data_IF_063935343752
#
_entry.id   IF_063935343752
#
_cell.length_a   1.000
_cell.length_b   1.000
_cell.length_c   1.000
_cell.angle_alpha   90.00
_cell.angle_beta   90.00
_cell.angle_gamma   90.00
#
_symmetry.space_group_name_H-M   'P 1'
#
loop_
_entity.id
_entity.type
_entity.pdbx_description
1 polymer ?
#
# COMPACT_ATOMS: atom_id res chain seq x y z
N UNK A 1 13.87 -5.68 7.11
CA UNK A 1 13.28 -6.53 7.53
C UNK A 1 13.72 -7.66 8.75
N UNK A 2 13.62 -7.99 9.53
CA UNK A 2 13.49 -9.19 10.00
C UNK A 2 14.16 -10.52 9.84
N UNK A 3 12.70 -10.61 9.82
CA UNK A 3 12.48 -12.18 8.84
C UNK A 3 13.25 -12.04 7.75
N UNK A 4 13.66 -11.74 6.43
CA UNK A 4 14.16 -11.29 5.72
C UNK A 4 15.77 -11.89 6.07
N UNK A 5 16.15 -10.97 6.88
CA UNK A 5 17.57 -11.22 7.41
C UNK A 5 17.53 -13.01 7.54
N UNK A 6 16.76 -13.28 8.80
CA UNK A 6 17.22 -14.52 9.20
C UNK A 6 16.97 -15.80 8.48
N UNK A 7 15.99 -15.21 6.84
CA UNK A 7 15.83 -16.16 6.01
C UNK A 7 17.16 -16.39 5.33
N UNK A 8 17.57 -15.37 5.01
CA UNK A 8 19.17 -14.32 4.55
C UNK A 8 20.61 -15.58 5.05
N UNK A 9 20.22 -15.76 6.63
CA UNK A 9 21.01 -16.30 7.37
C UNK A 9 21.23 -17.76 7.46
N UNK A 10 20.22 -18.20 6.76
CA UNK A 10 20.17 -19.16 6.73
C UNK A 10 21.12 -19.69 5.83
N UNK A 11 21.35 -21.56 6.57
CA UNK A 11 22.99 -21.49 6.06
C UNK A 11 22.84 -22.24 4.80
N UNK A 12 23.13 -21.47 3.46
CA UNK A 12 23.13 -21.65 1.95
C UNK A 12 24.65 -22.06 1.59
N UNK A 13 24.68 -22.84 0.34
CA UNK A 13 26.16 -23.67 0.00
C UNK A 13 26.54 -22.67 -1.10
N UNK A 14 27.78 -22.57 -1.20
CA UNK A 14 28.14 -22.57 -2.11
C UNK A 14 27.76 -23.13 -3.80
N UNK A 15 26.94 -22.28 -4.54
CA UNK A 15 26.49 -23.14 -5.95
C UNK A 15 24.96 -23.27 -5.27
N UNK A 16 24.33 -23.10 -4.23
CA UNK A 16 22.69 -22.99 -4.35
C UNK A 16 22.49 -21.87 -5.26
N UNK A 17 21.21 -23.08 -6.25
CA UNK A 17 19.77 -22.34 -6.81
C UNK A 17 19.40 -21.27 -5.88
N UNK A 18 19.23 -20.26 -6.71
CA UNK A 18 17.87 -19.16 -5.74
C UNK A 18 16.63 -19.89 -5.30
N UNK A 19 16.02 -21.28 -5.78
CA UNK A 19 15.14 -21.67 -5.52
C UNK A 19 15.70 -22.66 -3.91
N UNK A 20 16.75 -23.30 -4.12
CA UNK A 20 17.15 -23.63 -2.72
C UNK A 20 17.28 -23.32 -1.56
N UNK A 21 17.73 -21.77 -1.72
CA UNK A 21 18.01 -20.67 -0.73
C UNK A 21 16.58 -20.48 -0.24
N UNK A 22 16.04 -20.24 -0.95
CA UNK A 22 14.16 -19.68 -0.81
C UNK A 22 13.71 -20.70 0.04
N UNK A 23 13.75 -22.38 -0.11
CA UNK A 23 13.35 -23.38 0.61
C UNK A 23 14.38 -23.57 1.97
N UNK A 24 15.13 -23.20 1.81
CA UNK A 24 16.24 -23.41 2.85
C UNK A 24 15.72 -22.26 4.39
N UNK A 25 15.79 -21.19 3.20
CA UNK A 25 15.54 -19.60 4.42
C UNK A 25 14.46 -19.99 4.75
N UNK A 26 13.58 -20.71 4.25
CA UNK A 26 11.79 -20.76 4.97
C UNK A 26 11.70 -22.28 5.79
N UNK A 27 12.28 -23.02 5.28
CA UNK A 27 12.21 -23.93 6.31
C UNK A 27 12.80 -23.44 7.47
N UNK A 28 14.08 -22.83 7.69
CA UNK A 28 15.12 -22.61 8.80
C UNK A 28 14.04 -21.66 9.69
N UNK A 29 13.25 -20.43 8.89
CA UNK A 29 12.75 -19.10 9.67
C UNK A 29 11.21 -20.38 10.52
N UNK A 30 11.03 -21.37 9.68
CA UNK A 30 9.50 -22.10 9.95
C UNK A 30 10.30 -23.22 11.46
N UNK A 31 11.58 -23.44 11.37
CA UNK A 31 11.66 -24.54 12.40
C UNK A 31 11.92 -23.79 13.65
N UNK A 32 12.49 -22.33 13.68
CA UNK A 32 12.25 -21.33 14.87
C UNK A 32 11.32 -20.49 15.10
N UNK A 33 10.05 -20.69 14.27
CA UNK A 33 8.95 -20.42 14.53
C UNK A 33 8.32 -21.22 15.14
N UNK A 34 8.15 -22.84 15.15
CA UNK A 34 7.90 -23.67 16.01
C UNK A 34 8.77 -24.29 17.09
N UNK A 35 10.01 -23.93 17.34
CA UNK A 35 10.28 -23.74 18.60
C UNK A 35 10.04 -22.62 19.14
N UNK A 36 8.97 -22.11 19.20
CA UNK A 36 8.44 -20.25 19.79
C UNK A 36 9.62 -19.77 20.47
N UNK A 37 10.86 -19.80 18.98
CA UNK A 37 11.47 -18.38 19.28
C UNK A 37 11.02 -17.13 19.69
N UNK A 38 11.63 -16.50 20.91
CA UNK A 38 11.13 -14.91 21.15
C UNK A 38 10.86 -14.02 20.17
N UNK A 39 11.42 -14.13 19.35
CA UNK A 39 11.69 -12.90 17.93
C UNK A 39 9.54 -13.70 17.63
N UNK A 40 9.69 -14.47 17.33
CA UNK A 40 8.26 -14.77 16.65
C UNK A 40 6.80 -14.77 17.96
N UNK A 41 7.30 -15.28 18.86
CA UNK A 41 6.24 -14.94 19.76
C UNK A 41 5.84 -13.12 19.98
N UNK A 42 6.88 -12.98 20.15
CA UNK A 42 6.61 -11.11 20.67
C UNK A 42 6.33 -10.54 18.83
N UNK A 43 6.35 -11.32 18.11
CA UNK A 43 5.87 -10.41 16.66
C UNK A 43 4.78 -11.47 15.75
N UNK A 44 3.66 -11.63 16.16
CA UNK A 44 2.75 -12.49 16.09
C UNK A 44 2.28 -12.22 14.55
N UNK A 45 2.56 -10.71 13.58
CA UNK A 45 2.03 -10.62 12.30
C UNK A 45 3.21 -11.33 11.82
N UNK A 46 4.76 -11.61 12.08
CA UNK A 46 5.55 -11.87 11.15
C UNK A 46 5.28 -13.44 11.16
N UNK A 47 4.58 -14.24 12.09
CA UNK A 47 4.33 -15.91 11.99
C UNK A 47 3.52 -15.96 10.99
N UNK A 48 2.24 -15.06 10.80
CA UNK A 48 1.11 -14.97 9.61
C UNK A 48 1.73 -14.58 8.00
N UNK A 49 3.06 -13.55 8.43
CA UNK A 49 3.32 -13.33 6.63
C UNK A 49 4.46 -15.19 6.39
N UNK A 50 4.96 -15.14 7.57
CA UNK A 50 5.77 -16.35 6.71
C UNK A 50 5.16 -17.70 6.58
N UNK A 51 3.87 -17.77 7.39
CA UNK A 51 2.67 -18.48 7.15
C UNK A 51 2.28 -18.37 5.34
N UNK A 52 1.80 -17.07 5.15
CA UNK A 52 1.48 -16.82 3.97
C UNK A 52 2.48 -16.83 2.40
N UNK A 53 3.61 -16.29 2.72
CA UNK A 53 4.86 -16.74 2.23
C UNK A 53 4.86 -18.29 1.21
N UNK A 54 3.97 -19.31 2.39
CA UNK A 54 4.15 -20.72 1.55
C UNK A 54 3.16 -20.90 0.32
N UNK A 55 2.24 -20.08 0.17
CA UNK A 55 1.22 -19.76 -0.99
C UNK A 55 1.75 -18.81 -2.02
N UNK A 56 2.88 -17.60 -1.93
CA UNK A 56 3.29 -17.01 -2.62
C UNK A 56 4.56 -17.87 -3.79
N UNK A 57 4.21 -17.49 -4.98
CA UNK A 57 5.30 -17.49 -6.12
C UNK A 57 6.61 -17.54 -5.81
N UNK A 58 7.38 -18.90 -6.00
CA UNK A 58 9.12 -18.77 -5.80
C UNK A 58 9.77 -17.82 -6.82
N UNK A 59 9.51 -17.11 -7.80
CA UNK A 59 9.73 -15.86 -8.57
C UNK A 59 9.42 -14.96 -7.77
N UNK A 60 8.02 -14.64 -7.28
CA UNK A 60 8.00 -13.54 -6.49
C UNK A 60 8.84 -13.51 -5.10
N UNK A 61 8.78 -14.45 -4.32
CA UNK A 61 9.73 -14.48 -3.13
C UNK A 61 11.15 -13.95 -3.25
N UNK A 62 11.47 -14.37 -4.40
CA UNK A 62 13.17 -14.19 -5.03
C UNK A 62 13.16 -12.85 -5.11
N UNK A 63 12.23 -12.14 -5.82
CA UNK A 63 12.17 -10.92 -6.21
C UNK A 63 12.15 -9.96 -4.82
N UNK A 64 10.97 -10.25 -3.95
CA UNK A 64 11.37 -9.44 -2.68
C UNK A 64 11.90 -10.06 -1.66
N UNK A 65 12.55 -11.06 -1.45
CA UNK A 65 12.76 -11.59 0.08
C UNK A 65 14.33 -11.82 0.07
N UNK A 66 14.84 -12.38 -1.49
CA UNK A 66 16.37 -13.10 -1.79
C UNK A 66 16.93 -12.45 -2.81
N UNK A 67 16.52 -10.71 -3.26
CA UNK A 67 17.53 -10.09 -3.93
C UNK A 67 18.59 -9.23 -3.06
N UNK A 68 19.66 -9.22 -3.46
CA UNK A 68 20.93 -8.69 -2.73
C UNK A 68 20.87 -7.49 -1.87
N UNK A 69 20.48 -6.61 -3.09
CA UNK A 69 20.49 -5.39 -2.16
C UNK A 69 18.87 -4.99 -2.13
N UNK A 70 18.32 -5.07 -0.92
CA UNK A 70 17.14 -4.81 -0.67
C UNK A 70 16.76 -4.13 0.94
N UNK A 71 16.00 -2.77 0.44
CA UNK A 71 16.57 -1.74 1.61
C UNK A 71 15.02 -1.31 1.57
N UNK A 72 14.15 -1.34 2.52
CA UNK A 72 13.17 -0.29 2.67
C UNK A 72 13.25 1.02 3.06
N UNK A 73 12.86 1.51 2.15
CA UNK A 73 12.92 3.28 2.50
C UNK A 73 11.55 3.62 3.16
N UNK A 74 11.96 4.72 4.03
CA UNK A 74 10.67 5.82 4.28
C UNK A 74 10.57 6.63 3.23
N UNK A 75 9.19 7.03 2.91
CA UNK A 75 8.64 7.93 1.89
C UNK A 75 9.82 9.28 2.19
N UNK A 76 9.85 10.12 2.77
CA UNK A 76 10.98 11.14 3.06
C UNK A 76 12.05 10.91 2.28
N UNK A 77 12.63 9.53 2.33
CA UNK A 77 14.09 8.87 1.97
C UNK A 77 14.44 9.06 0.40
N UNK A 78 12.91 8.22 -0.11
CA UNK A 78 12.69 8.34 -1.79
C UNK A 78 12.18 9.85 -2.45
N UNK A 79 11.79 11.20 -1.68
CA UNK A 79 11.05 11.91 -1.67
C UNK A 79 12.89 12.95 -1.34
N UNK A 80 13.35 12.94 -0.72
CA UNK A 80 14.93 13.36 -0.57
C UNK A 80 16.23 13.13 -2.24
N UNK A 81 16.00 11.73 -2.60
CA UNK A 81 16.78 10.83 -3.38
C UNK A 81 16.60 11.24 -4.91
N UNK A 82 15.03 11.49 -4.69
CA UNK A 82 14.43 12.32 -6.14
C UNK A 82 14.38 13.41 -6.22
N UNK A 83 14.34 14.41 -5.27
CA UNK A 83 14.67 15.49 -5.32
C UNK A 83 15.82 15.87 -6.42
N UNK A 84 16.91 15.12 -6.08
CA UNK A 84 18.64 15.15 -6.77
C UNK A 84 18.32 15.43 -8.41
N UNK A 85 16.82 14.54 -8.86
CA UNK A 85 16.54 14.62 -10.08
C UNK A 85 15.81 15.46 -10.55
N UNK A 86 15.09 16.40 -9.89
CA UNK A 86 13.96 17.63 -9.62
C UNK A 86 12.69 17.07 -10.53
N UNK A 87 12.84 15.47 -9.39
CA UNK A 87 11.21 15.00 -9.03
C UNK A 87 10.81 15.71 -7.99
N UNK A 88 9.36 16.21 -7.76
CA UNK A 88 8.50 16.90 -6.82
C UNK A 88 7.47 15.36 -6.63
N UNK A 89 7.12 15.17 -5.09
CA UNK A 89 6.39 14.48 -5.16
C UNK A 89 4.64 14.95 -5.19
N UNK A 90 3.75 14.53 -5.88
CA UNK A 90 2.36 14.66 -6.07
C UNK A 90 1.50 14.46 -5.19
N UNK A 91 1.14 12.68 -5.55
CA UNK A 91 0.10 12.14 -4.65
C UNK A 91 0.43 10.43 -4.63
N UNK A 92 0.36 9.84 -3.23
CA UNK A 92 0.28 8.85 -3.71
C UNK A 92 -0.92 8.16 -4.51
N UNK A 93 -0.56 7.32 -5.36
CA UNK A 93 -1.47 5.98 -6.28
C UNK A 93 -2.00 5.20 -5.88
N UNK A 94 -2.16 4.86 -4.36
CA UNK A 94 -3.15 4.11 -3.64
C UNK A 94 -4.20 5.06 -3.35
N UNK A 95 -5.47 4.88 -4.39
CA UNK A 95 -6.79 5.55 -4.57
C UNK A 95 -7.67 4.94 -3.16
N UNK A 96 -7.48 3.87 -2.46
CA UNK A 96 -8.32 2.94 -1.18
C UNK A 96 -7.25 4.05 -0.20
N UNK A 97 -6.36 4.51 -0.07
CA UNK A 97 -5.45 5.03 1.12
C UNK A 97 -6.31 6.34 1.20
N UNK A 98 -6.38 7.30 -0.02
CA UNK A 98 -7.19 8.54 0.18
C UNK A 98 -8.59 8.30 0.79
N UNK A 99 -9.22 7.07 -0.38
CA UNK A 99 -10.94 7.24 0.30
C UNK A 99 -10.35 7.05 1.54
N UNK A 100 -10.28 6.58 2.46
CA UNK A 100 -9.54 5.99 4.02
C UNK A 100 -9.75 7.42 4.83
N UNK A 101 -9.41 8.16 4.04
CA UNK A 101 -9.40 9.86 4.48
C UNK A 101 -10.21 10.64 5.01
N UNK A 102 -11.31 10.29 3.78
CA UNK A 102 -12.50 11.24 3.30
C UNK A 102 -13.89 10.73 4.26
N UNK A 103 -13.69 9.25 5.23
CA UNK A 103 -14.69 8.80 5.79
C UNK A 103 -14.26 8.73 7.26
N UNK A 104 -15.46 8.95 7.91
CA UNK A 104 -15.28 9.77 9.59
C UNK A 104 -14.44 8.79 10.95
N UNK A 105 -13.79 8.03 10.42
CA UNK A 105 -13.09 6.91 11.22
C UNK A 105 -12.13 7.51 12.08
N UNK A 106 -11.78 8.51 11.56
CA UNK A 106 -10.43 9.32 12.18
C UNK A 106 -10.23 10.85 11.96
N UNK A 107 -11.02 11.49 13.27
CA UNK A 107 -11.52 13.22 12.90
C UNK A 107 -10.16 13.47 13.46
N UNK A 108 -9.80 13.17 14.79
CA UNK A 108 -8.29 13.51 15.58
C UNK A 108 -7.07 13.25 14.30
N UNK A 109 -6.80 11.72 13.73
CA UNK A 109 -5.58 11.46 13.40
C UNK A 109 -5.56 12.11 11.46
N UNK A 110 -6.90 12.82 11.29
CA UNK A 110 -7.37 13.86 10.16
C UNK A 110 -6.88 14.98 10.62
N UNK A 111 -6.97 15.56 11.81
CA UNK A 111 -6.44 16.63 12.03
C UNK A 111 -5.03 16.89 12.04
N UNK A 112 -4.55 16.00 12.72
CA UNK A 112 -2.86 15.66 13.32
C UNK A 112 -2.13 16.19 12.03
N UNK A 113 -2.76 15.50 10.78
CA UNK A 113 -1.96 15.75 9.34
C UNK A 113 -2.54 16.45 8.88
N UNK A 114 -3.58 17.27 8.73
CA UNK A 114 -3.84 18.50 8.68
C UNK A 114 -2.66 19.65 9.32
N UNK A 115 -2.68 19.84 10.41
CA UNK A 115 -1.54 20.24 11.64
C UNK A 115 -0.12 20.54 11.17
N UNK A 116 0.24 19.56 10.39
CA UNK A 116 1.44 19.12 9.62
C UNK A 116 1.76 20.07 8.50
N UNK A 117 2.21 20.52 8.09
CA UNK A 117 1.92 21.54 6.54
C UNK A 117 3.41 20.86 5.54
N UNK A 118 3.98 20.59 6.14
CA UNK A 118 5.06 19.91 5.16
C UNK A 118 4.33 18.42 4.63
N UNK A 119 4.88 18.67 3.09
CA UNK A 119 3.94 17.12 2.69
C UNK A 119 4.78 15.94 2.52
N UNK A 120 5.98 15.87 3.15
CA UNK A 120 6.79 14.62 3.00
C UNK A 120 6.71 14.30 4.62
N UNK A 121 6.53 15.06 5.71
CA UNK A 121 6.64 14.70 6.92
C UNK A 121 5.01 14.41 7.10
N UNK A 122 3.95 14.57 6.49
CA UNK A 122 2.78 14.59 6.74
C UNK A 122 2.54 12.94 6.33
N UNK A 123 3.12 13.00 4.50
CA UNK A 123 2.88 11.34 4.41
C UNK A 123 3.85 10.34 4.98
N UNK A 124 5.29 10.77 5.58
CA UNK A 124 5.66 9.72 6.57
C UNK A 124 4.95 9.68 8.06
N UNK A 125 4.47 10.57 8.52
CA UNK A 125 3.33 10.17 9.87
C UNK A 125 2.13 9.30 9.33
N UNK A 126 1.55 10.19 8.11
CA UNK A 126 1.03 8.72 7.84
C UNK A 126 0.53 7.53 7.38
N UNK A 127 2.12 6.86 7.05
CA UNK A 127 2.68 6.10 6.50
C UNK A 127 2.74 4.97 7.95
N UNK A 128 3.08 5.62 9.24
CA UNK A 128 3.43 5.39 10.29
C UNK A 128 1.72 4.96 10.76
N UNK A 129 0.84 5.56 11.01
CA UNK A 129 -0.60 5.50 10.95
C UNK A 129 -1.34 4.47 10.90
N UNK A 130 -1.32 4.38 8.61
CA UNK A 130 -1.47 3.07 8.38
C UNK A 130 -0.50 1.60 8.39
N UNK A 131 0.62 2.08 9.25
CA UNK A 131 1.01 0.68 8.95
C UNK A 131 1.53 0.22 7.27
N UNK A 132 2.08 1.26 6.63
CA UNK A 132 1.82 1.42 5.07
C UNK A 132 3.20 0.59 4.90
N UNK A 133 3.84 -0.97 4.61
CA UNK A 133 4.83 -1.57 3.92
C UNK A 133 4.51 -1.07 2.45
N UNK A 134 3.90 -0.80 1.39
CA UNK A 134 3.92 -0.98 0.15
C UNK A 134 3.36 0.47 -0.07
N UNK A 135 3.84 1.49 -0.83
CA UNK A 135 3.17 2.67 -1.68
C UNK A 135 3.49 2.53 -3.15
N UNK A 136 2.18 3.22 -3.51
CA UNK A 136 2.87 3.83 -5.15
C UNK A 136 2.74 5.04 -5.21
N UNK A 137 3.32 5.84 -5.34
CA UNK A 137 3.54 7.04 -5.30
C UNK A 137 4.12 7.76 -6.68
N UNK A 138 3.05 8.79 -7.01
CA UNK A 138 3.32 9.71 -8.54
C UNK A 138 4.30 10.94 -8.00
N UNK A 139 5.18 11.05 -9.06
CA UNK A 139 6.68 11.99 -8.78
C UNK A 139 6.36 12.78 -10.31
N UNK A 140 6.60 14.51 -10.66
CA UNK A 140 6.78 14.85 -11.65
C UNK A 140 7.51 15.89 -11.54
N UNK A 141 8.46 15.89 -12.89
CA UNK A 141 9.64 17.61 -12.74
C UNK A 141 9.02 18.68 -13.40
N UNK A 142 9.29 19.53 -12.37
CA UNK A 142 7.83 21.09 -12.53
C UNK A 142 6.75 21.10 -12.27
N UNK A 143 6.56 20.44 -11.27
CA UNK A 143 4.85 20.21 -10.73
C UNK A 143 4.51 21.88 -10.73
N UNK A 144 3.08 22.00 -11.36
CA UNK A 144 2.33 23.01 -11.58
C UNK A 144 1.06 22.79 -10.69
N UNK A 145 0.59 23.25 -9.46
CA UNK A 145 -0.64 22.73 -8.92
C UNK A 145 -1.59 24.29 -9.79
N UNK A 146 -2.75 23.18 -10.15
CA UNK A 146 -4.01 23.54 -10.65
C UNK A 146 -4.82 24.95 -9.42
N UNK A 147 -5.28 25.80 -9.87
CA UNK A 147 -6.44 26.01 -8.86
C UNK A 147 -7.43 25.24 -8.54
N UNK A 148 -8.11 25.54 -7.49
CA UNK A 148 -9.24 24.93 -7.34
C UNK A 148 -10.55 25.00 -8.49
N UNK A 149 -10.32 26.15 -9.12
CA UNK A 149 -11.76 26.02 -10.09
C UNK A 149 -10.72 25.19 -11.22
N UNK A 150 -9.65 25.24 -11.89
CA UNK A 150 -9.13 24.49 -13.30
C UNK A 150 -8.82 22.66 -12.16
N UNK A 151 -8.99 22.39 -11.07
CA UNK A 151 -9.35 20.99 -10.60
C UNK A 151 -11.09 20.32 -11.22
N UNK A 152 -12.08 21.63 -10.60
CA UNK A 152 -13.01 20.96 -11.23
C UNK A 152 -13.91 20.79 -12.71
N UNK A 153 -12.81 21.86 -12.97
CA UNK A 153 -12.35 21.89 -14.72
C UNK A 153 -12.34 21.01 -15.42
N UNK A 154 -10.94 20.24 -14.98
CA UNK A 154 -10.25 19.03 -15.64
C UNK A 154 -10.89 17.99 -15.09
N UNK A 155 -12.02 18.10 -13.54
CA UNK A 155 -12.44 16.55 -13.59
C UNK A 155 -14.34 16.59 -14.31
N UNK A 156 -15.07 17.91 -14.36
CA UNK A 156 -16.09 17.75 -15.38
C UNK A 156 -15.42 17.08 -17.02
N UNK A 157 -14.27 17.03 -17.28
CA UNK A 157 -13.68 16.50 -18.36
C UNK A 157 -13.69 14.84 -18.29
N UNK A 158 -13.02 14.49 -17.07
CA UNK A 158 -13.35 13.36 -16.89
C UNK A 158 -14.34 12.25 -17.32
N UNK A 159 -14.23 11.29 -17.86
CA UNK A 159 -15.35 10.04 -18.18
C UNK A 159 -14.85 9.11 -17.40
N UNK A 160 -16.02 8.56 -16.83
CA UNK A 160 -16.20 7.25 -15.49
C UNK A 160 -16.98 6.36 -16.14
N UNK A 161 -16.53 5.10 -16.38
CA UNK A 161 -17.63 3.83 -16.79
C UNK A 161 -17.46 3.63 -15.95
N UNK A 162 -18.85 2.93 -16.02
CA UNK A 162 -19.14 1.74 -14.48
C UNK A 162 -18.55 -0.41 -15.15
N UNK A 163 -18.30 -0.31 -14.30
CA UNK A 163 -17.61 -1.61 -14.51
C UNK A 163 -18.14 -2.99 -14.02
N UNK A 164 -19.10 -2.77 -13.27
CA UNK A 164 -19.97 -3.70 -12.05
C UNK A 164 -21.29 -3.70 -12.92
N UNK A 165 -22.32 -4.55 -12.69
CA UNK A 165 -23.53 -4.56 -13.48
C UNK A 165 -24.21 -3.69 -12.21
N UNK A 166 -25.06 -2.77 -12.35
CA UNK A 166 -25.61 -2.04 -11.48
C UNK A 166 -26.51 -2.62 -10.35
N UNK A 167 -27.20 -4.04 -10.97
CA UNK A 167 -27.87 -4.23 -9.89
C UNK A 167 -26.94 -5.33 -8.95
N UNK A 168 -25.72 -5.84 -9.11
CA UNK A 168 -24.91 -6.46 -8.29
C UNK A 168 -23.90 -5.32 -7.26
N UNK A 169 -24.58 -4.04 -7.60
CA UNK A 169 -23.76 -3.31 -6.72
C UNK A 169 -23.74 -2.89 -4.98
N UNK A 170 -23.00 -3.37 -4.65
CA UNK A 170 -23.18 -3.42 -3.05
C UNK A 170 -22.79 -1.30 -2.31
N UNK A 171 -23.55 -1.22 -1.30
CA UNK A 171 -23.56 0.25 -1.00
C UNK A 171 -22.73 -0.01 0.46
N UNK A 172 -22.09 -0.81 0.95
CA UNK A 172 -21.27 -1.77 1.90
C UNK A 172 -20.03 -1.29 0.88
N UNK A 173 -19.28 -0.41 1.49
CA UNK A 173 -17.57 -0.25 1.22
C UNK A 173 -16.92 -0.80 2.52
N UNK A 174 -16.02 -2.24 2.18
CA UNK A 174 -15.30 -2.62 3.12
C UNK A 174 -13.82 -2.00 3.16
N UNK A 175 -13.32 -1.10 4.20
CA UNK A 175 -12.32 -0.81 4.16
C UNK A 175 -11.25 -1.59 5.57
N UNK A 176 -10.01 -1.42 5.40
CA UNK A 176 -8.92 -1.68 6.76
C UNK A 176 -9.62 -1.35 7.83
N UNK A 177 -10.25 -1.98 8.73
CA UNK A 177 -10.20 -1.86 10.14
C UNK A 177 -11.81 -1.23 10.18
N UNK A 178 -12.92 -1.40 9.11
CA UNK A 178 -14.26 -0.95 8.94
C UNK A 178 -15.06 -1.43 7.98
N UNK A 179 -16.68 -1.52 8.19
CA UNK A 179 -17.20 -1.16 6.94
C UNK A 179 -18.01 0.15 6.94
N UNK A 180 -18.43 0.52 5.89
CA UNK A 180 -19.36 2.03 5.65
C UNK A 180 -20.08 1.94 4.57
N UNK A 181 -21.58 2.40 5.32
CA UNK A 181 -22.99 2.50 4.48
C UNK A 181 -22.78 3.62 3.78
N UNK A 182 -22.65 3.65 2.17
CA UNK A 182 -23.12 4.46 1.09
C UNK A 182 -24.57 5.13 1.43
N UNK A 183 -24.75 6.35 1.20
CA UNK A 183 -25.85 6.84 1.31
C UNK A 183 -26.74 6.38 -0.34
N UNK A 184 -27.69 5.52 -0.45
CA UNK A 184 -28.12 4.95 -1.47
C UNK A 184 -29.12 6.23 -2.30
N UNK A 185 -29.73 7.48 -1.41
CA UNK A 185 -29.93 8.38 -1.82
C UNK A 185 -29.08 9.66 -2.98
N UNK A 186 -27.65 9.38 -2.02
CA UNK A 186 -26.77 10.01 -3.05
C UNK A 186 -25.76 8.96 -4.34
N UNK A 187 -26.15 8.07 -4.47
CA UNK A 187 -25.38 6.98 -5.04
C UNK A 187 -26.02 6.21 -6.00
N UNK A 188 -27.31 5.69 -5.72
CA UNK A 188 -28.09 5.50 -6.63
C UNK A 188 -28.19 6.17 -8.10
N UNK A 189 -28.45 7.53 -8.11
CA UNK A 189 -28.90 8.24 -9.06
C UNK A 189 -27.46 8.36 -10.04
N UNK A 190 -26.29 8.37 -9.48
CA UNK A 190 -25.23 8.48 -10.48
C UNK A 190 -24.57 6.88 -10.64
N UNK A 191 -25.24 5.73 -10.41
CA UNK A 191 -25.49 4.39 -10.70
C UNK A 191 -26.26 4.22 -12.09
N UNK A 192 -27.78 4.63 -11.91
CA UNK A 192 -28.68 4.30 -12.35
C UNK A 192 -28.63 5.57 -13.97
N UNK A 193 -27.98 6.80 -14.35
CA UNK A 193 -27.64 7.40 -14.93
C UNK A 193 -26.36 6.62 -16.35
N UNK A 194 -25.37 6.07 -15.76
CA UNK A 194 -24.66 5.34 -16.49
C UNK A 194 -24.88 3.47 -16.80
N UNK A 195 -26.28 3.14 -16.09
CA UNK A 195 -26.47 1.89 -16.96
C UNK A 195 -27.22 2.39 -17.68
N UNK A 196 -27.50 2.89 -18.70
CA UNK A 196 -27.69 3.22 -19.92
C UNK A 196 -27.00 3.23 -21.48
N UNK A 197 -25.84 2.68 -20.88
CA UNK A 197 -24.25 2.64 -21.66
C UNK A 197 -23.91 4.13 -22.19
N UNK A 198 -22.70 4.20 -22.60
CA UNK A 198 -22.51 5.08 -23.73
C UNK A 198 -22.93 4.70 -25.18
N UNK A 199 -22.98 6.46 -25.84
CA UNK A 199 -22.77 6.41 -27.32
C UNK A 199 -21.64 6.01 -27.77
#
# INVERSE_FOLDING_TARGET
>A
MPLRTLMWQALSQAGDSSLQRIESGMAFAKRLEAMQSRYFVENPTVKADLAAMVDDSRNYLTHEYFNHNWQPFYQSEVVEQLAEAKLSYVVSGDIDDRFYNNFKLMQEPLQILTDVPDTTRRETIRGFMFNTRFRRDLFVKGAVKFLALEQVEQLSHTYFALIIDPAEMSYEVALVGCAIQLDQAIYRPMIDCRAGGWP
#
